data_IF_187286477466
#
_entry.id   IF_187286477466
#
_cell.length_a   1.000
_cell.length_b   1.000
_cell.length_c   1.000
_cell.angle_alpha   90.00
_cell.angle_beta   90.00
_cell.angle_gamma   90.00
#
_symmetry.space_group_name_H-M   'P 1'
#
loop_
_entity.id
_entity.type
_entity.pdbx_description
1 polymer ?
#
# COMPACT_ATOMS: atom_id res chain seq x y z
N UNK A 1 -23.79 1.13 13.07
CA UNK A 1 -24.60 1.03 14.32
C UNK A 1 -25.88 -0.14 13.97
N UNK A 2 -26.09 -0.40 12.59
CA UNK A 2 -27.05 -1.15 12.03
C UNK A 2 -26.26 -2.47 12.19
N UNK A 3 -25.24 -2.77 12.12
CA UNK A 3 -24.25 -4.24 11.32
C UNK A 3 -24.01 -4.86 12.89
N UNK A 4 -23.97 -3.56 14.20
CA UNK A 4 -23.51 -4.45 15.33
C UNK A 4 -24.78 -4.42 15.96
N UNK A 5 -25.79 -4.37 15.83
CA UNK A 5 -27.42 -4.89 15.84
C UNK A 5 -27.35 -6.06 15.47
N UNK A 6 -27.25 -6.22 14.71
CA UNK A 6 -27.45 -7.50 13.26
C UNK A 6 -26.49 -8.69 14.08
N UNK A 7 -25.36 -8.52 14.40
CA UNK A 7 -24.11 -9.03 15.03
C UNK A 7 -24.94 -9.66 15.72
N UNK A 8 -25.67 -8.94 16.90
CA UNK A 8 -25.74 -9.39 18.58
C UNK A 8 -27.01 -10.07 18.47
N UNK A 9 -27.87 -10.12 17.74
CA UNK A 9 -29.34 -10.87 17.41
C UNK A 9 -28.41 -11.99 16.48
N UNK A 10 -27.59 -11.82 16.16
CA UNK A 10 -27.41 -13.39 15.73
C UNK A 10 -26.34 -14.20 17.00
N UNK A 11 -25.85 -13.13 17.89
CA UNK A 11 -25.32 -14.30 18.73
C UNK A 11 -26.07 -14.57 19.36
N UNK A 12 -27.16 -13.88 20.45
CA UNK A 12 -28.81 -14.21 20.88
C UNK A 12 -29.25 -15.47 20.29
N UNK A 13 -29.69 -15.42 19.05
CA UNK A 13 -30.36 -16.62 18.14
C UNK A 13 -29.37 -18.07 18.46
N UNK A 14 -28.01 -17.45 18.51
CA UNK A 14 -27.18 -19.01 18.76
C UNK A 14 -27.03 -19.54 20.12
N UNK A 15 -27.59 -18.97 21.25
CA UNK A 15 -27.49 -18.83 22.50
C UNK A 15 -28.89 -20.10 22.57
N UNK A 16 -30.00 -19.71 21.96
CA UNK A 16 -30.97 -20.31 21.65
C UNK A 16 -30.98 -21.40 21.08
N UNK A 17 -30.13 -21.69 20.82
CA UNK A 17 -29.88 -22.80 19.50
C UNK A 17 -30.32 -22.84 18.17
N UNK A 18 -30.82 -21.68 18.15
CA UNK A 18 -31.30 -21.21 16.41
C UNK A 18 -30.08 -20.83 16.12
N UNK A 19 -30.37 -20.88 14.39
CA UNK A 19 -29.64 -20.29 13.39
C UNK A 19 -29.72 -18.95 13.00
N UNK A 20 -28.03 -18.29 13.31
CA UNK A 20 -27.46 -16.87 13.18
C UNK A 20 -26.32 -16.92 13.03
N UNK A 21 -26.39 -16.46 11.51
CA UNK A 21 -24.31 -15.81 11.42
C UNK A 21 -24.42 -14.70 10.59
N UNK A 22 -23.88 -13.48 11.11
CA UNK A 22 -23.33 -12.41 10.66
C UNK A 22 -21.97 -12.13 10.27
N UNK A 23 -21.59 -11.86 8.99
CA UNK A 23 -20.34 -11.86 8.37
C UNK A 23 -20.04 -10.48 8.01
N UNK A 24 -18.65 -10.00 8.81
CA UNK A 24 -17.83 -8.95 8.64
C UNK A 24 -16.95 -8.83 7.44
N UNK A 25 -17.46 -8.28 5.75
CA UNK A 25 -16.95 -8.26 5.02
C UNK A 25 -15.82 -7.14 5.38
N UNK A 26 -14.58 -7.33 4.06
CA UNK A 26 -14.02 -6.18 3.66
C UNK A 26 -14.92 -5.57 2.71
N UNK A 27 -13.87 -4.97 1.83
CA UNK A 27 -14.34 -4.53 0.13
C UNK A 27 -13.94 -5.62 -0.50
N UNK A 28 -15.14 -5.33 -0.76
CA UNK A 28 -16.04 -6.30 -2.39
C UNK A 28 -16.17 -6.35 -3.22
N UNK A 29 -15.13 -7.18 -4.44
CA UNK A 29 -14.64 -6.59 -5.54
C UNK A 29 -16.26 -5.99 -6.47
N UNK A 30 -16.27 -5.59 -8.14
CA UNK A 30 -17.09 -5.85 -8.73
C UNK A 30 -18.89 -5.67 -8.02
N UNK A 31 -19.25 -4.67 -7.08
CA UNK A 31 -20.29 -4.42 -6.45
C UNK A 31 -20.57 -3.17 -5.79
N UNK A 32 -20.79 -2.18 -5.36
CA UNK A 32 -21.01 -1.46 -4.55
C UNK A 32 -20.53 0.22 -4.37
N UNK A 33 -20.60 0.88 -3.93
CA UNK A 33 -20.47 1.83 -3.71
C UNK A 33 -18.96 2.01 -4.48
N UNK A 34 -18.05 1.45 -4.32
CA UNK A 34 -16.35 1.32 -4.63
C UNK A 34 -16.29 0.53 -5.90
N UNK A 35 -17.22 0.26 -6.86
CA UNK A 35 -17.10 -0.14 -8.27
C UNK A 35 -17.07 1.06 -9.04
N UNK A 36 -17.64 2.08 -8.61
CA UNK A 36 -17.99 3.34 -9.33
C UNK A 36 -16.39 4.11 -9.42
N UNK A 37 -15.48 4.01 -8.25
CA UNK A 37 -14.62 4.75 -8.19
C UNK A 37 -13.54 4.44 -9.43
N UNK A 38 -12.84 5.34 -9.79
CA UNK A 38 -11.95 5.62 -10.61
C UNK A 38 -10.40 4.81 -10.34
N UNK A 39 -10.04 3.99 -11.25
CA UNK A 39 -8.77 2.83 -10.79
C UNK A 39 -7.27 3.37 -9.97
N UNK A 40 -7.20 5.01 -10.06
CA UNK A 40 -6.66 5.53 -9.76
C UNK A 40 -6.98 5.70 -8.13
N UNK A 41 -7.99 5.79 -7.99
CA UNK A 41 -8.67 6.20 -6.16
C UNK A 41 -8.82 4.78 -5.61
N UNK A 42 -8.87 3.19 -6.47
CA UNK A 42 -8.63 1.88 -5.78
C UNK A 42 -7.47 1.88 -5.19
N UNK A 43 -6.32 2.48 -6.42
CA UNK A 43 -4.87 2.38 -5.74
C UNK A 43 -4.18 3.18 -5.36
N UNK A 44 -4.82 4.14 -4.67
CA UNK A 44 -4.95 5.41 -3.65
C UNK A 44 -5.36 4.60 -2.34
N UNK A 45 -6.15 4.17 -2.57
CA UNK A 45 -7.30 3.52 -1.01
C UNK A 45 -6.29 2.37 -0.55
N UNK A 46 -6.31 1.48 -1.65
CA UNK A 46 -5.40 0.08 -1.26
C UNK A 46 -4.52 0.84 -0.77
N UNK A 47 -3.52 1.21 -1.06
CA UNK A 47 -2.18 1.46 -0.65
C UNK A 47 -2.01 2.41 0.79
N UNK A 48 -3.42 3.13 0.73
CA UNK A 48 -3.26 3.75 2.53
C UNK A 48 -4.05 3.10 3.68
N UNK A 49 -4.65 2.47 3.01
CA UNK A 49 -5.76 1.32 4.01
C UNK A 49 -5.23 0.40 4.29
N UNK A 50 -4.27 -0.49 3.44
CA UNK A 50 -3.98 -1.91 3.48
C UNK A 50 -4.92 -2.91 3.36
N UNK A 51 -6.21 -2.40 2.66
CA UNK A 51 -7.13 -3.54 2.59
C UNK A 51 -7.69 -3.80 1.18
N UNK A 52 -6.93 -4.87 0.36
CA UNK A 52 -7.52 -5.56 -0.89
C UNK A 52 -9.20 -5.42 -1.55
N UNK A 53 -9.49 -4.99 -2.67
CA UNK A 53 -10.77 -5.61 -2.69
C UNK A 53 -10.79 -7.09 -2.74
N UNK A 54 -11.73 -7.93 -2.31
CA UNK A 54 -12.08 -9.44 -2.41
C UNK A 54 -12.86 -9.52 -3.83
N UNK A 55 -12.63 -10.52 -4.44
CA UNK A 55 -13.34 -11.11 -5.71
C UNK A 55 -14.57 -12.15 -5.18
N UNK A 56 -15.92 -11.54 -6.19
CA UNK A 56 -16.85 -12.09 -5.63
C UNK A 56 -16.89 -13.47 -5.52
N UNK A 57 -15.68 -14.16 -6.58
CA UNK A 57 -15.57 -15.67 -6.18
C UNK A 57 -14.82 -16.18 -5.12
N UNK A 58 -13.94 -15.23 -4.43
CA UNK A 58 -13.59 -15.44 -3.29
C UNK A 58 -14.71 -15.43 -1.80
N UNK A 59 -15.81 -14.37 -2.02
CA UNK A 59 -16.61 -14.35 -1.01
C UNK A 59 -17.50 -15.86 -1.10
N UNK A 60 -17.48 -15.95 -1.98
CA UNK A 60 -18.45 -17.41 -2.23
C UNK A 60 -18.04 -18.03 -1.75
N UNK A 61 -16.75 -18.76 -1.64
CA UNK A 61 -15.35 -19.63 -1.24
C UNK A 61 -15.52 -19.66 0.33
N UNK A 62 -15.81 -17.82 0.91
CA UNK A 62 -15.18 -17.99 2.42
C UNK A 62 -16.86 -18.21 2.63
N UNK A 63 -18.39 -17.49 1.93
CA UNK A 63 -19.45 -18.24 2.76
C UNK A 63 -19.64 -19.56 2.74
N UNK A 64 -19.11 -20.35 1.77
CA UNK A 64 -19.24 -22.22 1.82
C UNK A 64 -18.74 -22.54 3.16
N UNK A 65 -17.54 -21.85 3.78
CA UNK A 65 -16.62 -22.02 4.83
C UNK A 65 -17.58 -21.43 6.30
N UNK A 66 -18.07 -20.13 5.99
CA UNK A 66 -18.77 -19.77 7.27
C UNK A 66 -20.42 -20.69 7.28
N UNK A 67 -21.02 -20.79 6.33
CA UNK A 67 -22.36 -21.89 6.87
C UNK A 67 -22.02 -23.04 7.75
N UNK A 68 -20.80 -23.57 7.79
CA UNK A 68 -20.24 -24.67 8.30
C UNK A 68 -19.94 -24.90 9.44
N UNK A 69 -19.48 -23.47 10.11
CA UNK A 69 -18.73 -23.24 11.07
C UNK A 69 -20.11 -23.04 12.55
N UNK A 70 -19.47 -23.14 13.71
CA UNK A 70 -20.71 -22.57 14.68
C UNK A 70 -20.64 -21.39 15.56
N UNK A 71 -19.57 -20.74 14.86
CA UNK A 71 -19.27 -19.24 15.36
C UNK A 71 -20.45 -18.44 14.73
N UNK A 72 -21.15 -17.45 15.80
CA UNK A 72 -22.89 -16.65 15.01
C UNK A 72 -22.14 -15.59 14.17
N UNK A 73 -20.50 -14.80 14.63
CA UNK A 73 -19.92 -13.39 14.23
C UNK A 73 -18.99 -13.87 13.34
N UNK A 74 -18.21 -13.88 12.21
CA UNK A 74 -17.15 -14.09 11.51
C UNK A 74 -16.78 -12.70 10.48
N UNK A 75 -15.44 -12.88 10.37
CA UNK A 75 -14.85 -11.52 8.96
C UNK A 75 -14.42 -12.53 8.25
N UNK A 76 -14.31 -11.71 6.80
CA UNK A 76 -13.23 -12.20 5.93
C UNK A 76 -13.08 -10.69 5.12
N UNK A 77 -11.82 -10.63 5.28
CA UNK A 77 -11.02 -9.17 4.36
C UNK A 77 -9.51 -9.73 3.53
N UNK A 78 -9.44 -9.24 2.73
CA UNK A 78 -7.77 -9.12 2.15
C UNK A 78 -7.20 -8.33 2.27
N UNK A 79 -6.02 -8.47 3.49
CA UNK A 79 -5.40 -7.55 3.81
C UNK A 79 -3.70 -7.50 2.59
N UNK A 80 -3.61 -6.01 2.18
CA UNK A 80 -2.75 -5.70 1.20
C UNK A 80 -1.19 -6.46 1.50
N UNK A 81 -0.66 -7.46 1.25
CA UNK A 81 0.54 -7.39 1.47
C UNK A 81 1.51 -5.98 2.08
N UNK A 82 1.55 -5.77 3.22
CA UNK A 82 3.22 -5.44 3.36
C UNK A 82 4.04 -5.39 2.50
N UNK A 83 4.57 -5.04 1.83
CA UNK A 83 5.78 -4.13 0.52
C UNK A 83 7.23 -4.41 1.78
N UNK A 84 7.44 -5.87 2.10
CA UNK A 84 8.97 -5.71 2.31
C UNK A 84 9.69 -4.88 1.76
N UNK A 85 10.09 -4.09 2.27
CA UNK A 85 10.78 -2.74 1.68
C UNK A 85 12.27 -3.97 1.56
N UNK A 86 12.21 -5.02 1.37
CA UNK A 86 13.53 -6.21 0.96
C UNK A 86 13.83 -5.76 -1.16
N UNK A 87 12.89 -5.20 -1.76
CA UNK A 87 13.44 -4.65 -2.92
C UNK A 87 13.43 -3.17 -3.00
N UNK A 88 13.11 -2.33 -2.30
CA UNK A 88 13.39 -0.90 -1.47
C UNK A 88 14.94 -0.61 -2.18
N UNK A 89 15.79 -1.53 -1.37
CA UNK A 89 17.50 -1.59 -1.72
C UNK A 89 17.69 -0.92 -3.09
N UNK A 90 17.10 -1.12 -4.29
CA UNK A 90 17.82 -1.16 -5.72
C UNK A 90 16.73 -0.10 -6.42
N UNK A 91 15.81 0.00 -5.99
CA UNK A 91 14.47 1.17 -6.46
C UNK A 91 15.08 2.64 -6.28
N UNK A 92 15.22 2.91 -5.10
CA UNK A 92 15.32 4.10 -4.84
C UNK A 92 16.73 4.76 -5.55
N UNK A 93 17.55 4.43 -5.08
CA UNK A 93 18.68 4.44 -6.01
C UNK A 93 19.15 4.26 -7.72
N UNK A 94 18.18 3.42 -7.77
CA UNK A 94 18.27 3.19 -9.31
C UNK A 94 16.90 4.17 -10.01
N UNK A 95 15.79 4.67 -9.25
CA UNK A 95 15.15 5.59 -9.91
C UNK A 95 15.88 7.04 -10.34
N UNK A 96 16.40 7.76 -8.93
CA UNK A 96 17.20 8.68 -9.05
C UNK A 96 18.87 8.38 -9.66
N UNK A 97 19.32 7.49 -10.46
CA UNK A 97 20.01 7.21 -11.29
C UNK A 97 19.71 7.36 -12.74
N UNK A 98 18.27 7.06 -12.73
CA UNK A 98 17.74 6.88 -14.22
C UNK A 98 17.62 8.56 -14.65
N UNK A 99 16.89 9.19 -13.41
CA UNK A 99 16.80 10.78 -13.87
C UNK A 99 17.49 10.96 -14.32
N UNK A 100 18.77 11.28 -13.69
CA UNK A 100 20.64 11.47 -13.62
C UNK A 100 21.32 11.05 -14.91
N UNK A 101 20.41 9.97 -15.88
CA UNK A 101 20.70 9.05 -17.33
C UNK A 101 22.07 8.49 -16.69
N UNK A 102 22.43 8.05 -15.29
CA UNK A 102 23.60 6.82 -14.62
C UNK A 102 22.63 5.57 -14.87
N UNK A 103 23.70 5.19 -16.17
CA UNK A 103 23.57 3.59 -16.20
C UNK A 103 23.78 2.58 -15.49
N UNK A 104 24.95 2.81 -15.02
CA UNK A 104 25.93 2.04 -13.76
C UNK A 104 26.96 3.08 -12.57
N UNK A 105 25.75 2.55 -11.36
CA UNK A 105 25.98 3.50 -9.95
C UNK A 105 27.11 2.73 -9.86
N UNK A 106 27.50 1.86 -10.35
CA UNK A 106 28.55 1.04 -9.16
C UNK A 106 30.26 1.94 -10.16
N UNK A 107 30.46 2.85 -10.83
CA UNK A 107 31.29 3.70 -11.13
C UNK A 107 31.05 4.62 -11.09
N UNK A 108 30.01 5.10 -10.00
CA UNK A 108 29.89 6.68 -9.47
C UNK A 108 30.11 6.92 -8.07
N UNK A 109 31.00 8.04 -7.70
CA UNK A 109 31.70 7.95 -5.91
C UNK A 109 29.99 7.96 -5.29
N UNK A 110 29.58 7.25 -4.00
CA UNK A 110 28.73 7.06 -3.14
C UNK A 110 28.65 8.96 -2.56
N UNK A 111 29.83 9.26 -2.43
CA UNK A 111 30.00 10.40 -1.49
C UNK A 111 30.04 11.90 -2.37
N UNK A 112 30.19 11.52 -3.36
CA UNK A 112 29.76 12.77 -4.57
C UNK A 112 27.84 13.31 -4.29
N UNK A 113 27.57 14.66 -4.41
CA UNK A 113 26.49 15.63 -4.52
C UNK A 113 26.01 15.53 -5.73
N UNK A 114 24.60 15.11 -5.74
CA UNK A 114 23.98 14.93 -7.22
C UNK A 114 24.35 16.01 -8.12
N UNK A 115 23.93 17.36 -7.29
CA UNK A 115 24.57 18.38 -8.25
C UNK A 115 26.31 18.16 -8.84
N UNK A 116 27.10 17.40 -8.63
CA UNK A 116 28.14 17.20 -9.14
C UNK A 116 28.15 16.38 -10.07
N UNK A 117 27.18 15.27 -10.14
CA UNK A 117 26.78 14.49 -10.64
C UNK A 117 26.01 14.60 -12.10
N UNK A 118 25.92 15.78 -12.15
CA UNK A 118 24.65 16.61 -13.23
C UNK A 118 23.12 16.72 -13.08
N UNK A 119 23.37 17.10 -11.76
CA UNK A 119 21.69 17.27 -11.04
C UNK A 119 21.85 18.67 -11.62
N UNK A 120 20.98 19.58 -12.84
CA UNK A 120 20.47 20.70 -12.57
C UNK A 120 19.35 21.06 -12.22
N UNK A 121 18.28 22.12 -12.28
CA UNK A 121 17.65 22.67 -11.42
C UNK A 121 16.10 21.73 -11.78
N UNK A 122 16.27 21.28 -13.21
CA UNK A 122 14.95 21.02 -13.61
C UNK A 122 14.94 19.24 -13.06
N UNK A 123 16.10 18.99 -12.64
CA UNK A 123 16.61 17.39 -12.55
C UNK A 123 16.31 17.73 -11.07
N UNK A 124 16.76 18.55 -10.12
CA UNK A 124 16.22 18.52 -8.62
C UNK A 124 14.97 18.80 -8.33
N UNK A 125 13.71 19.24 -9.42
CA UNK A 125 12.27 19.06 -8.75
C UNK A 125 11.73 17.65 -9.45
N UNK A 126 12.23 17.52 -10.65
CA UNK A 126 12.14 15.42 -10.52
C UNK A 126 12.43 14.78 -10.08
N UNK A 127 13.63 14.88 -9.27
CA UNK A 127 13.86 13.69 -8.21
C UNK A 127 13.10 14.00 -6.93
N UNK A 128 12.86 15.68 -6.75
CA UNK A 128 12.02 16.02 -5.01
C UNK A 128 10.84 15.70 -5.68
N UNK A 129 9.75 15.58 -6.52
CA UNK A 129 8.12 15.36 -7.11
C UNK A 129 8.49 13.52 -7.09
N UNK A 130 9.80 13.00 -7.21
CA UNK A 130 9.61 11.54 -7.46
C UNK A 130 9.67 10.73 -6.35
N UNK A 131 10.83 11.51 -5.31
CA UNK A 131 10.60 11.08 -4.02
C UNK A 131 9.15 11.33 -2.81
N UNK A 132 8.78 12.33 -3.27
CA UNK A 132 7.43 12.64 -2.80
C UNK A 132 6.32 12.11 -2.95
N UNK A 133 6.09 11.45 -4.44
CA UNK A 133 4.88 10.40 -4.96
C UNK A 133 4.96 9.04 -4.97
N UNK A 134 6.62 8.46 -4.54
CA UNK A 134 7.18 7.41 -5.13
C UNK A 134 7.29 6.77 -3.69
N UNK A 135 7.64 7.67 -2.73
CA UNK A 135 8.69 6.94 -1.43
C UNK A 135 8.27 7.63 -0.46
N UNK A 136 7.09 8.59 -0.13
CA UNK A 136 6.69 9.47 0.74
C UNK A 136 7.90 10.47 1.59
N UNK A 137 9.04 10.56 0.96
CA UNK A 137 10.00 11.09 1.30
C UNK A 137 10.11 12.84 1.05
N UNK A 138 9.65 13.69 1.97
CA UNK A 138 9.83 14.91 1.48
C UNK A 138 10.75 15.81 1.97
N UNK A 139 11.75 16.01 1.46
CA UNK A 139 12.82 17.17 1.25
C UNK A 139 12.91 18.64 0.89
N UNK A 140 13.76 19.71 1.43
CA UNK A 140 13.99 20.67 1.39
C UNK A 140 14.60 21.00 0.06
N UNK A 141 15.10 22.13 -0.75
CA UNK A 141 15.39 22.20 -1.64
C UNK A 141 17.20 22.48 -1.63
N UNK A 142 17.39 22.74 -0.60
CA UNK A 142 18.61 22.69 -0.03
C UNK A 142 19.00 20.99 0.57
N UNK A 143 18.63 20.60 1.22
CA UNK A 143 18.84 19.12 1.42
C UNK A 143 18.67 18.22 -0.10
N UNK A 144 17.98 18.47 -1.16
CA UNK A 144 17.97 17.85 -2.24
C UNK A 144 19.31 18.42 -3.01
N UNK A 145 19.95 19.65 -2.76
CA UNK A 145 21.51 19.98 -3.29
C UNK A 145 22.56 19.37 -2.71
N UNK A 146 22.35 19.00 -1.35
CA UNK A 146 23.15 18.30 -0.84
C UNK A 146 23.23 16.70 -0.58
N UNK A 147 22.05 16.32 -1.42
CA UNK A 147 21.75 14.47 -1.29
C UNK A 147 23.15 14.61 -2.22
N UNK A 148 23.31 12.86 -1.56
CA UNK A 148 24.37 11.81 -1.66
C UNK A 148 23.79 10.62 -2.48
N UNK A 149 24.28 9.78 -2.98
CA UNK A 149 23.60 8.37 -3.14
C UNK A 149 24.31 7.47 -1.89
N UNK A 150 24.79 8.15 -0.78
CA UNK A 150 25.55 7.61 0.36
C UNK A 150 24.28 8.16 1.41
N UNK A 151 23.37 8.97 1.73
CA UNK A 151 22.69 9.84 1.87
C UNK A 151 21.18 9.46 1.59
N UNK A 152 21.11 8.86 0.29
CA UNK A 152 19.73 7.93 -0.49
C UNK A 152 19.88 6.61 0.46
N UNK A 153 20.86 6.29 0.22
CA UNK A 153 21.24 4.58 1.01
C UNK A 153 20.89 4.48 2.86
N UNK A 154 21.27 5.85 3.18
CA UNK A 154 20.79 5.29 4.42
C UNK A 154 19.47 5.92 5.03
N UNK A 155 18.85 6.94 3.99
CA UNK A 155 17.46 7.43 3.97
C UNK A 155 16.46 6.06 3.65
N UNK A 156 16.94 4.55 3.31
CA UNK A 156 16.81 3.69 2.63
C UNK A 156 16.77 2.65 4.03
N UNK A 157 17.28 2.92 5.02
CA UNK A 157 17.63 1.45 6.09
C UNK A 157 16.28 2.01 7.39
N UNK A 158 15.03 2.88 7.44
CA UNK A 158 14.35 3.12 8.23
C UNK A 158 13.15 2.85 7.32
#
# INVERSE_FOLDING_TARGET
MANSIMERVCEKRAEEGLPGLAIQWGNVDDVGIVADMQENDKELITDRVGILQQTISSCLDELNKFLIQSRPVVSSMVVAKKKARSSGFNTLIKTVANILDIKDIKFVSQNSSLAELGMDSMIAVEIKQTLERKFDIFLTAQEIRNLTFAKLNKMQLF
#
